data_IF_285413530874
#
_entry.id   IF_285413530874
#
_cell.length_a   1.000
_cell.length_b   1.000
_cell.length_c   1.000
_cell.angle_alpha   90.00
_cell.angle_beta   90.00
_cell.angle_gamma   90.00
#
_symmetry.space_group_name_H-M   'P 1'
#
loop_
_entity.id
_entity.type
_entity.pdbx_description
1 polymer ?
#
# COMPACT_ATOMS: atom_id res chain seq x y z
N UNK A 1 25.08 27.88 12.28
CA UNK A 1 24.71 26.55 12.49
C UNK A 1 23.60 26.33 13.25
N UNK A 2 24.30 26.25 14.48
CA UNK A 2 22.91 26.82 15.52
C UNK A 2 21.60 27.00 14.90
N UNK A 3 21.27 27.81 14.82
CA UNK A 3 19.77 28.36 14.84
C UNK A 3 18.88 27.69 13.74
N UNK A 4 20.01 27.07 12.87
CA UNK A 4 18.99 25.90 11.51
C UNK A 4 18.58 24.99 12.03
N UNK A 5 19.27 24.35 13.27
CA UNK A 5 19.42 23.22 13.90
C UNK A 5 18.23 23.19 14.47
N UNK A 6 18.19 24.60 15.73
CA UNK A 6 16.78 24.89 16.65
C UNK A 6 15.54 25.07 15.80
N UNK A 7 15.47 25.33 14.34
CA UNK A 7 14.34 25.86 13.34
C UNK A 7 14.24 24.40 12.90
N UNK A 8 14.53 23.52 13.01
CA UNK A 8 14.55 22.30 12.27
C UNK A 8 13.75 21.45 13.43
N UNK A 9 14.50 21.74 14.87
CA UNK A 9 14.37 20.51 16.12
C UNK A 9 12.17 21.50 16.29
N UNK A 10 12.02 22.68 15.74
CA UNK A 10 10.92 23.19 16.08
C UNK A 10 10.12 23.27 15.07
N UNK A 11 10.24 22.46 13.55
CA UNK A 11 9.48 21.97 12.83
C UNK A 11 9.11 20.13 12.87
N UNK A 12 10.06 19.88 13.46
CA UNK A 12 10.11 18.36 13.93
C UNK A 12 9.09 18.20 15.09
N UNK A 13 8.97 19.04 15.79
CA UNK A 13 8.34 18.93 16.89
C UNK A 13 7.21 19.57 16.95
N UNK A 14 6.66 20.36 15.86
CA UNK A 14 5.06 20.60 15.64
C UNK A 14 4.51 19.95 14.94
N UNK A 15 4.83 18.99 14.04
CA UNK A 15 4.24 17.72 13.49
C UNK A 15 3.48 16.93 14.68
N UNK A 16 2.26 16.88 14.40
CA UNK A 16 1.76 15.60 16.28
C UNK A 16 1.51 14.54 15.73
N UNK A 17 1.14 13.69 14.41
CA UNK A 17 0.47 12.56 14.02
C UNK A 17 1.26 11.76 13.02
N UNK A 18 2.32 12.61 12.12
CA UNK A 18 3.15 12.04 11.02
C UNK A 18 4.49 11.63 10.80
N UNK A 19 4.24 10.31 11.31
CA UNK A 19 5.46 9.35 11.75
C UNK A 19 6.79 9.70 10.60
N UNK A 20 6.45 9.95 9.58
CA UNK A 20 7.01 9.96 7.73
C UNK A 20 7.34 10.79 7.77
N UNK A 21 7.01 11.70 8.17
CA UNK A 21 7.27 13.57 8.06
C UNK A 21 8.31 13.72 9.03
N UNK A 22 8.05 13.71 10.15
CA UNK A 22 8.73 13.43 11.45
C UNK A 22 10.18 12.59 10.67
N UNK A 23 10.41 11.84 10.76
CA UNK A 23 11.11 10.66 9.90
C UNK A 23 12.46 11.50 8.48
N UNK A 24 11.64 11.77 8.02
CA UNK A 24 12.33 12.89 6.97
C UNK A 24 12.66 13.99 7.59
N UNK A 25 12.32 14.95 8.62
CA UNK A 25 12.42 16.27 8.94
C UNK A 25 14.00 15.98 9.59
N UNK A 26 14.02 14.59 10.23
CA UNK A 26 14.99 14.60 11.09
C UNK A 26 16.36 13.68 10.23
N UNK A 27 15.93 13.41 9.15
CA UNK A 27 16.99 12.54 8.15
C UNK A 27 18.24 14.07 7.87
N UNK A 28 17.53 15.66 7.98
CA UNK A 28 18.02 16.64 7.62
C UNK A 28 19.45 17.04 8.03
N UNK A 29 19.31 16.16 9.56
CA UNK A 29 20.43 16.02 10.69
C UNK A 29 21.08 15.32 10.96
N UNK A 30 20.46 13.99 11.14
CA UNK A 30 20.81 12.66 11.90
C UNK A 30 22.11 12.24 11.22
N UNK A 31 22.71 12.51 9.87
CA UNK A 31 24.01 11.87 9.25
C UNK A 31 25.18 12.88 10.32
N UNK A 32 24.80 13.87 10.47
CA UNK A 32 25.72 14.74 10.47
C UNK A 32 26.22 14.82 12.71
N UNK A 33 25.03 14.25 13.08
CA UNK A 33 24.61 14.11 15.05
C UNK A 33 24.62 12.91 15.18
N UNK A 34 24.93 12.84 16.18
CA UNK A 34 24.73 11.39 17.04
C UNK A 34 23.25 12.06 18.14
N UNK A 35 22.94 10.91 18.08
CA UNK A 35 20.96 10.73 19.02
C UNK A 35 21.55 11.89 20.04
N UNK A 36 22.71 11.93 21.44
CA UNK A 36 22.21 12.52 22.54
C UNK A 36 22.84 13.95 21.90
N UNK A 37 23.16 14.42 20.93
CA UNK A 37 23.12 15.95 20.51
C UNK A 37 22.10 16.42 20.00
N UNK A 38 21.41 15.75 19.21
CA UNK A 38 20.48 15.84 18.28
C UNK A 38 19.42 15.94 19.62
N UNK A 39 19.26 15.22 20.38
CA UNK A 39 18.36 15.26 21.87
C UNK A 39 18.76 16.50 22.94
N UNK A 40 19.99 16.67 22.75
CA UNK A 40 20.64 18.48 23.19
C UNK A 40 19.73 19.65 22.50
N UNK A 41 19.75 19.55 21.14
CA UNK A 41 19.04 20.44 20.53
C UNK A 41 17.34 20.59 20.28
N UNK A 42 17.18 19.67 21.20
CA UNK A 42 14.95 19.71 21.27
C UNK A 42 14.51 18.57 20.53
N UNK A 43 15.42 17.63 19.81
CA UNK A 43 14.33 16.47 18.85
C UNK A 43 14.47 15.48 20.13
N UNK A 44 12.57 15.22 19.85
CA UNK A 44 11.83 13.73 20.50
C UNK A 44 12.15 12.92 19.29
N UNK A 45 12.51 11.84 19.79
CA UNK A 45 12.61 10.14 19.12
C UNK A 45 12.58 9.24 19.84
N UNK A 46 12.46 8.25 19.20
CA UNK A 46 12.50 6.74 19.33
C UNK A 46 13.77 6.32 18.83
N UNK A 47 14.84 5.66 18.79
CA UNK A 47 15.71 4.88 18.63
C UNK A 47 15.26 4.38 16.97
N UNK A 48 14.63 3.89 16.54
CA UNK A 48 13.87 3.43 15.47
C UNK A 48 13.36 4.30 14.34
N UNK A 49 13.23 5.54 14.92
CA UNK A 49 12.48 6.60 13.95
C UNK A 49 14.00 7.68 13.57
N UNK A 50 15.18 7.42 14.67
CA UNK A 50 16.77 7.94 14.70
C UNK A 50 17.33 6.68 13.25
N UNK A 51 17.19 6.00 13.58
CA UNK A 51 17.50 5.04 12.13
C UNK A 51 17.31 4.98 10.90
N UNK A 52 15.76 4.97 10.76
CA UNK A 52 14.98 5.29 9.81
C UNK A 52 16.00 6.38 9.28
N UNK A 53 15.70 7.61 9.85
CA UNK A 53 16.00 8.92 9.62
C UNK A 53 17.63 8.69 9.07
N UNK A 54 18.29 8.34 9.76
CA UNK A 54 19.97 8.19 9.23
C UNK A 54 20.24 7.42 7.62
N UNK A 55 19.21 6.14 7.54
CA UNK A 55 18.87 5.48 6.21
C UNK A 55 18.65 6.44 5.60
N UNK A 56 17.10 7.29 5.51
CA UNK A 56 16.81 8.45 4.31
C UNK A 56 17.77 9.05 4.60
N UNK A 57 18.87 9.96 5.19
CA UNK A 57 19.64 10.59 4.91
C UNK A 57 20.87 9.99 4.23
N UNK A 58 20.89 8.85 4.07
CA UNK A 58 21.50 7.98 3.08
C UNK A 58 21.85 7.72 1.98
N UNK A 59 20.02 7.68 1.79
CA UNK A 59 19.66 7.55 0.40
C UNK A 59 19.22 8.72 -0.63
N UNK A 60 19.39 9.28 0.08
CA UNK A 60 18.87 11.07 -0.26
C UNK A 60 17.36 11.54 -0.34
N UNK A 61 17.02 10.73 0.54
CA UNK A 61 15.23 10.44 0.49
C UNK A 61 14.98 11.47 1.61
N UNK A 62 15.02 13.04 0.87
CA UNK A 62 13.91 14.30 1.53
C UNK A 62 12.65 13.88 1.50
N UNK A 63 11.87 13.49 0.23
CA UNK A 63 10.53 13.76 0.26
C UNK A 63 9.57 13.62 1.21
N UNK A 64 8.59 14.87 1.53
CA UNK A 64 7.44 14.58 2.18
C UNK A 64 6.03 14.22 1.94
N UNK A 65 6.10 13.82 0.73
CA UNK A 65 5.18 13.12 0.20
C UNK A 65 4.58 12.02 1.24
N UNK A 66 3.37 11.13 1.04
CA UNK A 66 3.20 10.32 2.02
C UNK A 66 3.86 8.95 1.35
N UNK A 67 4.32 8.41 2.69
CA UNK A 67 5.04 6.81 2.18
C UNK A 67 3.95 6.15 1.72
N UNK A 68 4.05 6.20 0.16
CA UNK A 68 3.80 4.93 -0.37
C UNK A 68 4.66 4.01 -0.60
N UNK A 69 3.88 2.71 0.31
CA UNK A 69 4.73 1.60 0.36
C UNK A 69 5.58 1.02 -0.69
N UNK A 70 6.61 1.04 -0.99
CA UNK A 70 7.12 0.60 -2.48
C UNK A 70 6.43 -0.81 -2.05
N UNK A 71 5.99 -1.35 -2.29
CA UNK A 71 5.75 -2.89 -2.84
C UNK A 71 6.49 -2.95 -3.98
N UNK A 72 7.81 -3.85 -3.86
CA UNK A 72 8.33 -4.42 -5.17
C UNK A 72 7.90 -5.15 -5.58
N UNK A 73 7.55 -4.57 -7.14
CA UNK A 73 7.09 -5.73 -8.29
C UNK A 73 7.70 -7.00 -7.88
N UNK A 74 6.83 -7.91 -7.96
CA UNK A 74 6.96 -9.75 -7.39
C UNK A 74 7.70 -10.05 -9.27
N UNK A 75 9.40 -10.60 -8.89
CA UNK A 75 10.10 -10.80 -10.00
C UNK A 75 10.18 -12.14 -10.70
N UNK A 76 9.08 -12.63 -10.15
CA UNK A 76 8.60 -13.90 -11.19
C UNK A 76 7.16 -13.66 -12.21
N UNK A 77 7.37 -14.15 -13.43
CA UNK A 77 6.34 -14.11 -13.92
C UNK A 77 5.32 -14.57 -13.72
N UNK A 78 4.00 -14.05 -13.57
CA UNK A 78 2.81 -14.97 -12.60
C UNK A 78 2.89 -16.33 -13.91
N UNK A 79 2.64 -17.34 -13.75
CA UNK A 79 2.27 -18.20 -14.79
C UNK A 79 0.96 -18.47 -14.94
N UNK A 80 0.57 -18.37 -16.42
CA UNK A 80 -0.69 -18.20 -17.16
C UNK A 80 -1.27 -19.05 -16.44
N UNK A 81 -1.03 -20.46 -16.18
CA UNK A 81 -1.68 -21.33 -15.39
C UNK A 81 -2.50 -20.73 -14.32
N UNK A 82 -1.75 -19.95 -13.23
CA UNK A 82 -1.87 -19.86 -11.94
C UNK A 82 -2.61 -18.49 -12.42
N UNK A 83 -3.21 -18.11 -13.21
CA UNK A 83 -3.79 -16.72 -13.64
C UNK A 83 -5.21 -17.46 -13.58
N UNK A 84 -5.26 -18.40 -14.88
CA UNK A 84 -6.80 -18.94 -15.41
C UNK A 84 -6.78 -19.96 -13.98
N UNK A 85 -6.16 -20.32 -13.33
CA UNK A 85 -6.59 -20.93 -12.07
C UNK A 85 -7.35 -20.10 -11.38
N UNK A 86 -6.90 -18.49 -10.44
CA UNK A 86 -7.43 -17.57 -10.58
C UNK A 86 -8.87 -17.08 -11.00
N UNK A 87 -9.01 -17.03 -12.19
CA UNK A 87 -10.11 -16.54 -12.77
C UNK A 87 -11.26 -17.85 -12.32
N UNK A 88 -10.64 -18.70 -12.66
CA UNK A 88 -11.63 -19.70 -12.63
C UNK A 88 -12.20 -19.77 -11.33
N UNK A 89 -11.78 -20.03 -10.03
CA UNK A 89 -12.04 -19.49 -8.67
C UNK A 89 -12.47 -17.95 -8.47
N UNK A 90 -12.72 -17.46 -9.02
CA UNK A 90 -13.16 -16.19 -8.77
C UNK A 90 -14.76 -16.06 -9.88
N UNK A 91 -14.97 -16.87 -10.98
CA UNK A 91 -15.91 -17.00 -11.46
C UNK A 91 -16.70 -18.14 -10.50
N UNK A 92 -16.59 -18.91 -9.54
CA UNK A 92 -17.15 -19.91 -8.55
C UNK A 92 -17.53 -18.77 -7.53
N UNK A 93 -17.62 -17.66 -7.16
CA UNK A 93 -17.62 -16.63 -6.00
C UNK A 93 -18.42 -15.52 -6.79
N UNK A 94 -18.74 -15.59 -7.96
CA UNK A 94 -18.96 -14.11 -8.38
C UNK A 94 -20.40 -14.17 -8.89
N UNK A 95 -20.97 -12.60 -8.55
CA UNK A 95 -22.06 -12.14 -8.67
C UNK A 95 -22.43 -11.18 -9.65
N UNK A 96 -23.04 -11.09 -11.06
CA UNK A 96 -22.89 -10.15 -12.15
C UNK A 96 -23.98 -8.94 -10.78
N UNK A 97 -23.25 -7.74 -11.16
CA UNK A 97 -24.15 -6.59 -10.71
C UNK A 97 -25.33 -6.06 -11.24
N UNK A 98 -26.24 -5.42 -10.63
CA UNK A 98 -27.20 -4.66 -11.93
C UNK A 98 -26.79 -3.12 -11.71
N UNK A 99 -25.45 -3.03 -12.07
CA UNK A 99 -25.02 -2.10 -11.99
C UNK A 99 -23.82 -1.84 -13.11
N UNK A 100 -24.06 -1.57 -14.86
CA UNK A 100 -23.03 -1.25 -15.38
C UNK A 100 -22.56 -0.40 -14.91
N UNK A 101 -21.02 -0.39 -15.36
CA UNK A 101 -19.96 0.66 -14.98
C UNK A 101 -19.82 1.12 -16.90
N UNK A 102 -19.92 2.36 -17.37
CA UNK A 102 -19.20 2.77 -18.42
C UNK A 102 -17.96 3.44 -18.55
N UNK A 103 -17.08 2.55 -18.99
CA UNK A 103 -15.65 2.51 -19.60
C UNK A 103 -15.41 3.75 -20.75
N UNK A 104 -14.73 5.43 -20.53
CA UNK A 104 -14.88 6.17 -21.50
C UNK A 104 -13.76 5.74 -22.25
N UNK A 105 -14.23 5.08 -23.38
CA UNK A 105 -13.50 4.45 -24.49
C UNK A 105 -13.61 3.13 -24.90
N UNK A 106 -13.83 1.93 -24.28
CA UNK A 106 -14.03 0.91 -24.40
C UNK A 106 -15.08 0.25 -24.58
N UNK A 107 -16.15 0.90 -24.39
CA UNK A 107 -17.40 0.14 -25.18
C UNK A 107 -18.07 1.12 -26.14
N UNK A 108 -17.72 1.15 -27.36
CA UNK A 108 -18.19 1.99 -28.31
C UNK A 108 -20.27 1.32 -28.62
N UNK A 109 -20.15 0.58 -27.76
CA UNK A 109 -21.85 -0.48 -28.19
C UNK A 109 -22.87 -0.07 -27.04
N UNK A 110 -22.50 1.02 -26.23
CA UNK A 110 -22.97 1.71 -24.41
C UNK A 110 -23.70 0.86 -23.82
N UNK A 111 -23.48 -0.46 -23.95
CA UNK A 111 -23.52 -1.72 -23.16
C UNK A 111 -22.80 -1.57 -22.12
N UNK A 112 -22.57 -0.69 -21.17
CA UNK A 112 -21.55 -0.92 -20.24
C UNK A 112 -21.30 -2.22 -19.29
N UNK A 113 -20.08 -2.51 -19.25
CA UNK A 113 -19.09 -3.47 -18.83
C UNK A 113 -20.17 -3.82 -17.10
N UNK A 114 -20.64 -5.04 -16.84
CA UNK A 114 -21.37 -5.14 -15.83
C UNK A 114 -20.03 -4.94 -14.11
N UNK A 115 -20.12 -4.27 -13.25
CA UNK A 115 -19.50 -4.67 -11.84
C UNK A 115 -19.45 -5.96 -11.50
N UNK A 116 -17.96 -6.60 -11.11
CA UNK A 116 -18.51 -7.43 -11.08
C UNK A 116 -18.22 -7.84 -8.92
N UNK A 117 -19.28 -8.27 -8.47
CA UNK A 117 -18.42 -8.37 -6.85
C UNK A 117 -18.44 -9.74 -6.73
N UNK A 118 -17.30 -9.58 -5.54
CA UNK A 118 -17.45 -11.02 -5.16
C UNK A 118 -18.17 -11.25 -4.39
N UNK A 119 -18.63 -12.28 -3.96
CA UNK A 119 -20.08 -12.82 -3.24
C UNK A 119 -18.64 -13.16 -1.52
N UNK A 120 -17.86 -13.57 -1.45
CA UNK A 120 -16.57 -13.70 -0.63
C UNK A 120 -15.74 -12.85 -0.38
N UNK A 121 -14.83 -12.95 0.75
CA UNK A 121 -13.80 -12.47 0.87
C UNK A 121 -12.45 -12.99 0.32
N UNK A 122 -11.55 -11.59 -0.48
CA UNK A 122 -10.19 -12.42 -1.26
C UNK A 122 -9.66 -13.29 -0.36
N UNK A 123 -9.87 -12.70 1.09
CA UNK A 123 -8.80 -14.51 1.71
C UNK A 123 -9.35 -15.43 1.47
N UNK A 124 -10.80 -15.62 1.56
CA UNK A 124 -11.29 -16.78 1.53
C UNK A 124 -11.28 -17.38 -0.04
N UNK A 125 -11.57 -17.06 -1.05
CA UNK A 125 -11.04 -17.28 -2.08
C UNK A 125 -9.66 -17.63 -2.18
N UNK A 126 -8.45 -17.23 -1.88
CA UNK A 126 -7.41 -17.42 -1.40
C UNK A 126 -6.63 -19.12 -0.76
N UNK A 127 -7.43 -18.94 0.04
CA UNK A 127 -7.32 -20.47 0.87
C UNK A 127 -8.46 -21.12 0.50
N UNK A 128 -9.32 -20.70 -0.29
CA UNK A 128 -10.03 -22.10 -1.22
C UNK A 128 -8.83 -22.63 -2.14
N UNK A 129 -8.18 -21.90 -2.52
CA UNK A 129 -7.59 -22.11 -4.25
C UNK A 129 -6.65 -22.99 -3.34
N UNK A 130 -5.88 -22.63 -2.52
CA UNK A 130 -4.71 -23.32 -1.70
C UNK A 130 -5.04 -24.48 -1.48
N UNK A 131 -6.44 -24.57 -0.53
CA UNK A 131 -7.01 -26.30 -0.46
C UNK A 131 -7.17 -27.24 -1.05
N UNK A 132 -8.20 -26.59 -2.03
CA UNK A 132 -8.80 -27.41 -3.39
C UNK A 132 -7.63 -27.72 -4.45
N UNK A 133 -6.36 -27.34 -5.04
CA UNK A 133 -5.34 -27.16 -5.71
C UNK A 133 -3.86 -27.52 -5.25
N UNK A 134 -3.72 -27.61 -3.73
CA UNK A 134 -2.29 -27.47 -3.17
C UNK A 134 -1.62 -26.46 -3.77
N UNK A 135 -2.05 -25.47 -4.55
CA UNK A 135 -0.98 -24.23 -5.03
C UNK A 135 -0.92 -23.60 -3.97
N UNK A 136 -0.25 -23.36 -3.27
CA UNK A 136 0.06 -22.13 -2.78
C UNK A 136 0.39 -20.41 -2.56
N UNK A 137 -0.61 -19.52 -2.99
CA UNK A 137 -0.67 -18.66 -3.40
C UNK A 137 -0.56 -17.50 -2.41
N UNK A 138 0.33 -17.05 -2.33
CA UNK A 138 1.03 -15.96 -1.43
C UNK A 138 -0.18 -14.47 -1.75
N UNK A 139 -0.81 -13.90 -0.52
CA UNK A 139 -1.71 -12.74 -0.79
C UNK A 139 -1.89 -11.74 -1.84
N UNK A 140 -0.11 -11.43 -2.25
CA UNK A 140 0.48 -10.28 -2.82
C UNK A 140 0.51 -10.94 -4.05
N UNK A 141 0.94 -11.95 -4.62
CA UNK A 141 0.71 -12.58 -5.61
C UNK A 141 -1.46 -12.97 -6.80
N UNK A 142 -2.00 -13.42 -5.41
CA UNK A 142 -2.98 -13.02 -5.75
C UNK A 142 -4.04 -12.30 -6.12
N UNK A 143 -3.46 -10.70 -5.10
CA UNK A 143 -4.02 -8.97 -5.87
C UNK A 143 -3.41 -9.29 -7.30
N UNK A 144 -2.32 -9.44 -7.59
CA UNK A 144 -1.68 -9.39 -9.31
C UNK A 144 -2.76 -10.16 -10.06
N UNK A 145 -2.95 -11.45 -9.65
CA UNK A 145 -3.80 -11.99 -10.69
C UNK A 145 -5.22 -11.62 -10.75
N UNK A 146 -6.06 -10.68 -9.70
CA UNK A 146 -7.26 -10.00 -9.72
C UNK A 146 -7.46 -9.07 -11.08
N UNK A 147 -8.93 -9.32 -12.10
CA UNK A 147 -8.82 -8.29 -12.62
C UNK A 147 -8.92 -7.29 -12.47
N UNK A 148 -8.39 -6.00 -13.19
CA UNK A 148 -9.08 -4.67 -12.54
C UNK A 148 -10.75 -4.40 -12.55
N UNK A 149 -11.70 -5.21 -12.74
CA UNK A 149 -13.08 -5.19 -13.37
C UNK A 149 -13.84 -5.91 -11.89
N UNK A 150 -12.71 -6.89 -10.91
CA UNK A 150 -13.71 -7.33 -9.73
C UNK A 150 -13.09 -5.57 -8.34
N UNK A 151 -14.31 -5.06 -8.19
CA UNK A 151 -14.31 -4.07 -7.29
C UNK A 151 -15.04 -4.97 -6.10
N UNK A 152 -14.46 -4.08 -4.85
CA UNK A 152 -14.74 -4.38 -3.53
C UNK A 152 -15.94 -4.21 -3.16
N UNK A 153 -16.62 -5.10 -2.41
CA UNK A 153 -17.99 -4.80 -1.60
C UNK A 153 -17.89 -3.97 -0.79
N UNK A 154 -18.23 -2.94 -0.81
CA UNK A 154 -18.27 -2.07 0.35
C UNK A 154 -19.09 -2.54 1.35
N UNK A 155 -18.57 -2.88 2.48
CA UNK A 155 -19.55 -3.45 3.45
C UNK A 155 -20.45 -2.70 3.90
N UNK A 156 -21.15 -1.46 3.42
CA UNK A 156 -21.71 -0.20 4.12
C UNK A 156 -22.89 -0.40 3.48
N UNK A 157 -23.17 -1.28 2.44
CA UNK A 157 -25.02 -1.74 2.09
C UNK A 157 -25.59 -2.90 2.57
N UNK A 158 -25.13 -3.39 3.63
CA UNK A 158 -26.12 -4.63 4.10
C UNK A 158 -26.80 -4.23 5.30
N UNK A 159 -27.69 -2.95 5.13
CA UNK A 159 -28.85 -3.15 5.83
C UNK A 159 -29.72 -1.98 5.01
N UNK A 160 -30.61 -2.60 4.59
CA UNK A 160 -32.15 -1.91 4.39
C UNK A 160 -33.00 -3.18 4.14
#
# INVERSE_FOLDING_TARGET
MKNIIINISKLHSSLSTDRYQKSTILSLVASEFSPSQLSSFGFEFSRTQFNTAKQKASEDQFTLDDYQRHIHKSRSAVGQTVVDLVKSYLHLYYQPSSITGRRVGEDSDGLGTPVMYLTQTKSYISSAIERKSGVEIGTEYFLQCLPKKFQKTDQENRYV
#
